data_IF_370501248393
#
_entry.id   IF_370501248393
#
_cell.length_a   1.000
_cell.length_b   1.000
_cell.length_c   1.000
_cell.angle_alpha   90.00
_cell.angle_beta   90.00
_cell.angle_gamma   90.00
#
_symmetry.space_group_name_H-M   'P 1'
#
loop_
_entity.id
_entity.type
_entity.pdbx_description
1 polymer ?
#
# COMPACT_ATOMS: atom_id res chain seq x y z
N UNK A 1 9.80 -15.96 11.11
CA UNK A 1 10.42 -16.62 12.11
C UNK A 1 11.35 -15.75 13.59
N UNK A 2 12.07 -15.99 14.19
CA UNK A 2 12.66 -14.48 14.34
C UNK A 2 14.06 -14.37 14.01
N UNK A 3 14.27 -13.22 13.98
CA UNK A 3 15.46 -12.78 13.42
C UNK A 3 14.75 -12.25 11.85
N UNK A 4 15.75 -11.78 10.86
CA UNK A 4 15.52 -10.85 10.03
C UNK A 4 15.53 -12.08 8.59
N UNK A 5 13.98 -12.08 7.92
CA UNK A 5 13.89 -13.38 7.02
C UNK A 5 13.29 -12.95 5.98
N UNK A 6 13.85 -13.87 4.54
CA UNK A 6 12.90 -13.41 3.43
C UNK A 6 11.98 -14.56 2.86
N UNK A 7 10.85 -14.06 2.49
CA UNK A 7 9.93 -15.03 2.68
C UNK A 7 9.60 -14.79 0.84
N UNK A 8 9.08 -15.94 0.30
CA UNK A 8 8.37 -16.18 -0.77
C UNK A 8 7.04 -16.97 -1.11
N UNK A 9 6.36 -17.11 -1.65
CA UNK A 9 5.61 -17.77 -1.58
C UNK A 9 5.66 -19.29 -2.32
N UNK A 10 5.88 -18.56 -3.60
CA UNK A 10 6.29 -19.19 -5.10
C UNK A 10 8.07 -18.75 -5.68
N UNK A 11 8.73 -18.28 -5.09
CA UNK A 11 9.98 -18.17 -5.26
C UNK A 11 10.47 -17.11 -6.63
N UNK A 12 11.54 -17.57 -6.94
CA UNK A 12 12.26 -16.33 -7.47
C UNK A 12 12.30 -17.47 -9.23
N UNK A 13 11.69 -17.09 -10.30
CA UNK A 13 11.55 -17.24 -11.94
C UNK A 13 12.36 -16.51 -12.53
N UNK A 14 12.77 -16.98 -14.03
CA UNK A 14 13.26 -16.51 -15.09
C UNK A 14 12.52 -17.36 -16.19
N UNK A 15 12.29 -16.42 -17.21
CA UNK A 15 11.94 -14.70 -16.96
C UNK A 15 10.25 -14.70 -16.62
N UNK A 16 9.38 -15.80 -16.60
CA UNK A 16 7.93 -15.96 -15.88
C UNK A 16 7.64 -16.54 -14.81
N UNK A 17 6.64 -15.85 -13.52
CA UNK A 17 6.16 -16.68 -12.68
C UNK A 17 4.64 -16.78 -13.01
N UNK A 18 4.21 -17.60 -12.42
CA UNK A 18 2.71 -17.84 -12.46
C UNK A 18 2.41 -17.77 -10.83
N UNK A 19 2.30 -16.89 -9.87
CA UNK A 19 1.61 -16.84 -8.73
C UNK A 19 0.76 -17.93 -8.42
N UNK A 20 0.71 -18.19 -6.69
CA UNK A 20 -0.59 -19.34 -6.50
C UNK A 20 -1.38 -18.49 -5.58
N UNK A 21 -1.97 -18.66 -4.55
CA UNK A 21 -2.39 -18.13 -3.50
C UNK A 21 -1.37 -18.29 -2.11
N UNK A 22 -1.31 -17.58 -1.92
CA UNK A 22 -0.08 -18.03 -0.15
C UNK A 22 -0.77 -17.34 1.14
N UNK A 23 -0.18 -17.83 2.10
CA UNK A 23 -0.25 -17.22 3.58
C UNK A 23 0.95 -17.36 3.82
N UNK A 24 1.56 -15.94 4.27
CA UNK A 24 2.91 -15.83 4.85
C UNK A 24 2.58 -15.23 6.08
N UNK A 25 3.81 -15.51 7.13
CA UNK A 25 3.61 -14.75 8.61
C UNK A 25 5.63 -14.51 8.45
N UNK A 26 6.07 -13.46 8.46
CA UNK A 26 7.47 -13.34 8.52
C UNK A 26 7.81 -13.22 10.22
N UNK A 27 7.14 -12.79 11.57
CA UNK A 27 7.59 -13.18 12.61
C UNK A 27 7.94 -12.45 13.16
N UNK A 28 9.06 -12.11 13.48
CA UNK A 28 9.69 -10.83 14.38
C UNK A 28 11.33 -10.71 14.32
N UNK A 29 12.07 -9.64 13.43
CA UNK A 29 12.95 -9.45 12.69
C UNK A 29 12.54 -7.88 11.84
N UNK A 30 13.02 -7.40 10.98
CA UNK A 30 13.01 -6.66 10.02
C UNK A 30 13.02 -7.52 8.61
N UNK A 31 11.98 -7.78 8.21
CA UNK A 31 11.60 -8.81 7.28
C UNK A 31 11.48 -8.40 5.88
N UNK A 32 11.70 -9.15 5.03
CA UNK A 32 10.68 -8.98 3.83
C UNK A 32 10.30 -9.95 2.99
N UNK A 33 8.83 -9.69 2.67
CA UNK A 33 7.86 -10.99 2.38
C UNK A 33 7.47 -10.55 1.01
N UNK A 34 7.47 -11.34 -0.30
CA UNK A 34 6.69 -11.60 -1.57
C UNK A 34 5.76 -12.84 -1.17
N UNK A 35 4.26 -12.17 -1.28
CA UNK A 35 3.00 -13.44 -1.11
C UNK A 35 3.41 -13.89 -2.65
N UNK A 36 4.19 -13.92 -3.87
CA UNK A 36 4.41 -14.55 -4.27
C UNK A 36 6.00 -14.56 -4.65
N UNK A 37 6.76 -13.76 -5.31
CA UNK A 37 7.51 -14.04 -5.41
C UNK A 37 8.68 -12.79 -6.41
N UNK A 38 9.84 -13.46 -7.59
CA UNK A 38 10.90 -12.24 -8.02
C UNK A 38 10.89 -12.66 -9.31
N UNK A 39 10.52 -11.74 -10.41
CA UNK A 39 11.03 -11.99 -11.54
C UNK A 39 12.06 -11.55 -12.13
N UNK A 40 13.27 -12.06 -12.89
CA UNK A 40 14.16 -11.75 -13.45
C UNK A 40 14.43 -11.91 -14.86
N UNK A 41 15.56 -11.22 -15.83
CA UNK A 41 15.45 -11.38 -17.00
C UNK A 41 16.71 -10.98 -17.15
N UNK A 42 17.09 -11.64 -18.38
CA UNK A 42 18.22 -10.94 -19.23
C UNK A 42 18.41 -9.75 -19.79
N UNK A 43 19.07 -8.75 -20.14
CA UNK A 43 19.00 -7.42 -20.54
C UNK A 43 18.23 -6.94 -21.74
N UNK A 44 18.05 -8.05 -22.47
CA UNK A 44 17.02 -7.83 -23.72
C UNK A 44 16.05 -8.93 -23.62
N UNK A 45 15.77 -9.80 -22.73
CA UNK A 45 14.14 -10.37 -21.86
C UNK A 45 13.30 -9.67 -21.74
N UNK A 46 12.03 -10.78 -21.88
CA UNK A 46 10.69 -9.78 -21.25
C UNK A 46 11.06 -10.55 -19.95
N UNK A 47 9.94 -9.74 -18.84
CA UNK A 47 9.72 -10.70 -17.56
C UNK A 47 8.27 -10.57 -17.48
N UNK A 48 7.38 -11.54 -16.69
CA UNK A 48 6.09 -11.08 -16.50
C UNK A 48 5.68 -11.87 -15.29
N UNK A 49 5.56 -11.61 -14.26
CA UNK A 49 4.54 -11.91 -13.16
C UNK A 49 3.31 -11.75 -13.30
N UNK A 50 2.56 -13.19 -12.84
CA UNK A 50 1.24 -13.07 -12.70
C UNK A 50 0.91 -13.54 -11.33
N UNK A 51 0.30 -13.02 -10.38
CA UNK A 51 0.26 -13.28 -8.86
C UNK A 51 -1.07 -13.76 -9.03
N UNK A 52 -1.23 -13.91 -7.17
CA UNK A 52 -2.59 -14.42 -6.99
C UNK A 52 -3.10 -13.63 -5.37
N UNK A 53 -4.60 -14.32 -5.20
CA UNK A 53 -4.57 -13.55 -3.95
C UNK A 53 -4.14 -13.87 -2.61
N UNK A 54 -3.18 -13.29 -1.87
CA UNK A 54 -2.60 -13.29 -0.81
C UNK A 54 -2.40 -12.97 0.56
N UNK A 55 -2.16 -13.56 1.33
CA UNK A 55 -2.23 -13.28 2.80
C UNK A 55 -0.64 -13.02 3.20
N UNK A 56 -0.06 -11.67 3.84
CA UNK A 56 0.99 -11.13 4.34
C UNK A 56 0.90 -10.96 5.48
N UNK A 57 1.38 -11.03 6.39
CA UNK A 57 1.81 -10.62 7.72
C UNK A 57 3.09 -10.89 8.14
N UNK A 58 3.46 -9.42 8.34
CA UNK A 58 5.14 -8.89 8.53
C UNK A 58 5.53 -9.35 10.09
N UNK A 59 4.82 -8.76 11.04
CA UNK A 59 4.56 -9.26 12.08
C UNK A 59 5.14 -8.00 13.09
N UNK A 60 6.68 -8.11 13.56
CA UNK A 60 7.13 -7.05 14.63
C UNK A 60 8.85 -6.84 14.15
N UNK A 61 8.69 -5.63 13.83
CA UNK A 61 10.37 -5.35 13.15
C UNK A 61 9.67 -4.38 11.97
N UNK A 62 10.41 -3.57 11.57
CA UNK A 62 10.62 -2.57 10.12
C UNK A 62 10.42 -3.81 9.19
N UNK A 63 9.39 -4.09 8.25
CA UNK A 63 9.30 -5.05 7.16
C UNK A 63 9.08 -4.22 5.85
N UNK A 64 9.29 -5.05 5.21
CA UNK A 64 9.23 -4.37 3.60
C UNK A 64 8.53 -5.78 3.33
N UNK A 65 6.85 -5.64 2.48
CA UNK A 65 5.79 -6.27 2.08
C UNK A 65 5.54 -5.99 1.22
N UNK A 66 5.11 -6.98 -0.03
CA UNK A 66 4.78 -6.99 -1.23
C UNK A 66 3.94 -8.12 -1.50
N UNK A 67 2.34 -7.78 -1.74
CA UNK A 67 1.05 -8.35 -1.94
C UNK A 67 1.68 -9.58 -2.84
N UNK A 68 2.06 -9.77 -4.19
CA UNK A 68 2.50 -10.05 -5.02
C UNK A 68 4.21 -10.53 -5.01
N UNK A 69 4.99 -9.63 -5.68
CA UNK A 69 6.07 -9.69 -5.67
C UNK A 69 7.03 -8.06 -6.87
N UNK A 70 8.40 -8.51 -7.07
CA UNK A 70 9.11 -7.64 -8.38
C UNK A 70 9.10 -8.60 -9.81
N UNK A 71 8.95 -7.60 -10.81
CA UNK A 71 9.35 -7.83 -12.04
C UNK A 71 10.73 -7.22 -12.27
N UNK A 72 11.84 -7.38 -12.19
CA UNK A 72 12.82 -7.00 -13.22
C UNK A 72 13.02 -6.98 -15.16
N UNK A 73 12.30 -6.39 -15.68
CA UNK A 73 12.58 -6.64 -17.05
C UNK A 73 13.97 -5.90 -17.82
N UNK A 74 14.13 -6.52 -18.90
CA UNK A 74 14.94 -5.87 -19.66
C UNK A 74 14.40 -4.99 -21.09
N UNK A 75 15.37 -5.25 -22.21
CA UNK A 75 14.39 -4.42 -23.14
C UNK A 75 13.56 -4.35 -23.54
N UNK A 76 13.05 -5.79 -23.47
CA UNK A 76 11.71 -6.00 -23.91
C UNK A 76 10.47 -6.20 -22.82
N UNK A 77 10.66 -5.56 -21.71
CA UNK A 77 9.40 -4.96 -20.77
C UNK A 77 9.53 -5.96 -19.30
N UNK A 78 8.66 -5.43 -18.72
CA UNK A 78 8.24 -6.04 -17.00
C UNK A 78 7.08 -5.60 -17.31
N UNK A 79 6.03 -6.53 -16.93
CA UNK A 79 4.85 -6.80 -17.08
C UNK A 79 4.69 -7.36 -15.41
N UNK A 80 3.89 -6.46 -14.21
CA UNK A 80 3.30 -7.59 -13.07
C UNK A 80 1.49 -7.36 -13.24
N UNK A 81 1.08 -8.53 -13.13
CA UNK A 81 -0.23 -8.33 -12.74
C UNK A 81 -0.74 -8.87 -11.42
N UNK A 82 -1.07 -8.09 -10.81
CA UNK A 82 -1.17 -8.59 -9.04
C UNK A 82 -2.89 -9.02 -8.94
N UNK A 83 -2.82 -9.86 -7.51
CA UNK A 83 -4.13 -10.90 -7.41
C UNK A 83 -4.82 -9.72 -6.37
N UNK A 84 -5.78 -9.88 -5.28
CA UNK A 84 -6.06 -9.15 -4.55
C UNK A 84 -5.77 -9.42 -3.30
N UNK A 85 -5.04 -8.77 -2.48
CA UNK A 85 -4.31 -9.04 -1.64
C UNK A 85 -4.39 -8.31 -0.21
N UNK A 86 -4.09 -9.26 1.15
CA UNK A 86 -4.35 -9.07 2.57
C UNK A 86 -2.88 -8.36 2.75
N UNK A 87 -2.79 -7.45 3.55
CA UNK A 87 -1.36 -7.60 4.25
C UNK A 87 -1.36 -6.36 5.61
N UNK A 88 -0.89 -6.97 6.35
CA UNK A 88 -0.44 -6.26 7.75
C UNK A 88 0.64 -6.51 8.05
N UNK A 89 1.28 -4.94 8.36
CA UNK A 89 2.90 -4.97 9.02
C UNK A 89 2.79 -4.95 10.29
N UNK A 90 2.34 -4.72 11.12
CA UNK A 90 2.47 -5.18 12.53
C UNK A 90 3.20 -4.26 13.08
N UNK A 91 3.84 -4.14 14.25
CA UNK A 91 4.44 -3.48 15.12
C UNK A 91 5.83 -2.91 14.53
N UNK A 92 5.96 -1.99 13.96
CA UNK A 92 7.54 -1.14 13.01
C UNK A 92 6.80 -0.34 12.36
N UNK A 93 8.22 0.05 11.78
CA UNK A 93 7.57 1.30 10.90
C UNK A 93 8.06 0.48 9.42
N UNK A 94 6.79 0.29 8.90
CA UNK A 94 6.44 -0.99 8.05
C UNK A 94 6.54 -0.18 6.32
N UNK A 95 6.92 -0.95 5.56
CA UNK A 95 6.53 0.12 3.62
C UNK A 95 5.93 -1.84 3.36
N UNK A 96 4.96 -1.53 2.96
CA UNK A 96 3.49 -2.07 1.91
C UNK A 96 2.60 -1.67 1.06
N UNK A 97 3.61 -2.79 0.22
CA UNK A 97 2.91 -2.50 -1.36
C UNK A 97 1.78 -3.83 -1.81
N UNK A 98 0.47 -3.09 -1.90
CA UNK A 98 -0.68 -4.15 -2.56
C UNK A 98 -0.65 -5.38 -3.18
N UNK A 99 0.13 -4.96 -4.53
CA UNK A 99 1.33 -5.99 -5.22
C UNK A 99 2.48 -5.46 -5.25
N UNK A 100 2.77 -4.66 -5.83
CA UNK A 100 4.36 -4.36 -6.11
C UNK A 100 5.04 -3.80 -7.27
N UNK A 101 6.33 -4.74 -7.67
CA UNK A 101 7.13 -3.54 -8.20
C UNK A 101 7.38 -4.09 -9.55
N UNK A 102 7.28 -3.37 -10.71
CA UNK A 102 7.70 -3.48 -12.15
C UNK A 102 8.66 -2.62 -12.26
N UNK A 103 9.63 -3.04 -13.32
CA UNK A 103 10.85 -2.18 -13.32
C UNK A 103 11.30 -2.82 -14.87
N UNK A 104 11.96 -1.98 -15.85
CA UNK A 104 12.25 -2.37 -17.30
C UNK A 104 11.77 -1.42 -18.19
N UNK A 105 12.13 -1.83 -19.43
CA UNK A 105 11.65 -1.06 -20.01
C UNK A 105 9.90 -1.24 -21.01
N UNK A 106 9.20 0.18 -20.50
CA UNK A 106 7.71 0.00 -20.89
C UNK A 106 7.28 -0.87 -19.81
N UNK A 107 7.68 -0.56 -18.50
CA UNK A 107 7.29 -1.12 -17.28
C UNK A 107 5.41 -1.23 -17.32
N UNK A 108 5.55 -2.50 -16.69
CA UNK A 108 3.37 -2.00 -16.51
C UNK A 108 2.95 -2.91 -15.67
N UNK A 109 2.33 -2.27 -14.61
CA UNK A 109 1.64 -2.94 -13.39
C UNK A 109 0.18 -2.93 -13.72
N UNK A 110 -0.22 -4.02 -13.42
CA UNK A 110 -1.92 -3.88 -13.26
C UNK A 110 -2.20 -4.52 -11.81
N UNK A 111 -2.58 -3.69 -10.86
CA UNK A 111 -3.02 -3.93 -9.44
C UNK A 111 -4.37 -4.93 -9.47
N UNK A 112 -4.20 -5.17 -8.46
CA UNK A 112 -5.72 -5.69 -7.50
C UNK A 112 -6.29 -4.97 -6.96
N UNK A 113 -7.32 -5.64 -6.03
CA UNK A 113 -8.29 -4.62 -5.09
C UNK A 113 -7.61 -4.94 -3.48
N UNK A 114 -6.99 -4.22 -2.91
CA UNK A 114 -5.83 -5.05 -2.08
C UNK A 114 -6.58 -4.23 -0.21
N UNK A 115 -6.31 -4.74 0.63
CA UNK A 115 -6.45 -4.79 1.93
C UNK A 115 -5.46 -4.50 3.05
N UNK A 116 -4.98 -3.32 3.22
CA UNK A 116 -3.69 -3.06 3.47
C UNK A 116 -3.59 -2.32 5.00
N UNK A 117 -3.17 -2.84 6.28
CA UNK A 117 -2.87 -2.49 7.06
C UNK A 117 -2.07 -2.05 7.59
N UNK A 118 -1.17 -1.03 8.32
CA UNK A 118 0.35 -0.87 8.19
C UNK A 118 0.34 -1.23 9.69
N UNK A 119 -0.45 -0.81 10.76
CA UNK A 119 -0.45 -1.07 12.30
C UNK A 119 0.41 0.16 13.01
N UNK A 120 0.79 -0.86 13.84
CA UNK A 120 1.81 0.51 15.13
C UNK A 120 2.81 0.61 14.48
N UNK A 121 3.02 2.47 14.34
CA UNK A 121 4.29 2.36 13.94
C UNK A 121 4.12 3.92 12.55
N UNK A 122 5.25 4.01 11.95
CA UNK A 122 5.21 5.46 11.22
C UNK A 122 5.46 4.29 10.08
N UNK A 123 4.18 4.08 8.78
CA UNK A 123 4.03 2.99 8.28
C UNK A 123 4.14 4.05 6.61
N UNK A 124 4.20 3.09 5.22
CA UNK A 124 4.28 3.86 3.96
C UNK A 124 3.77 2.61 3.30
N UNK A 125 2.28 3.03 2.91
CA UNK A 125 1.32 2.11 2.03
C UNK A 125 1.14 2.57 0.95
N UNK A 126 1.46 1.39 0.12
CA UNK A 126 1.02 1.61 -1.60
C UNK A 126 -0.04 0.52 -1.69
N UNK A 127 -1.08 1.04 -2.47
CA UNK A 127 -2.80 0.58 -2.55
C UNK A 127 -1.92 -0.95 -3.72
N UNK A 128 -1.35 -0.18 -4.96
CA UNK A 128 -0.92 -1.24 -5.83
C UNK A 128 0.65 -1.38 -5.67
N UNK A 129 1.49 -0.23 -5.83
CA UNK A 129 2.79 -0.30 -5.95
C UNK A 129 3.21 0.58 -7.17
N UNK A 130 4.71 -0.02 -7.91
CA UNK A 130 5.07 0.91 -9.08
C UNK A 130 5.75 -0.02 -10.18
N UNK A 131 5.56 1.01 -11.45
CA UNK A 131 5.77 1.12 -12.48
C UNK A 131 6.86 1.82 -12.89
N UNK A 132 8.14 1.24 -13.07
CA UNK A 132 9.68 1.85 -13.53
C UNK A 132 9.93 1.59 -15.06
N UNK A 133 9.81 2.55 -15.46
CA UNK A 133 10.45 2.60 -16.46
C UNK A 133 11.95 3.02 -16.89
N UNK A 134 12.74 2.42 -17.35
CA UNK A 134 14.37 1.97 -17.11
C UNK A 134 14.94 2.79 -18.93
N UNK A 135 13.90 2.97 -20.28
CA UNK A 135 14.47 3.13 -21.35
C UNK A 135 13.80 4.37 -21.29
N UNK A 136 13.48 5.12 -20.98
CA UNK A 136 12.66 6.67 -21.55
C UNK A 136 11.45 6.09 -22.21
N UNK A 137 10.37 4.76 -21.88
CA UNK A 137 9.22 5.31 -22.16
C UNK A 137 8.11 5.41 -21.29
N UNK A 138 7.22 5.71 -21.26
CA UNK A 138 5.92 5.93 -20.22
C UNK A 138 5.74 4.65 -19.34
N UNK A 139 6.20 4.07 -18.14
CA UNK A 139 5.53 3.23 -17.43
C UNK A 139 3.79 3.56 -17.33
N UNK A 140 3.43 2.50 -16.88
CA UNK A 140 1.98 2.41 -17.03
C UNK A 140 1.13 1.14 -15.78
N UNK A 141 0.82 2.39 -14.93
CA UNK A 141 0.49 1.62 -13.58
C UNK A 141 -0.96 1.70 -13.73
N UNK A 142 -1.88 0.29 -13.71
CA UNK A 142 -4.00 0.28 -13.59
C UNK A 142 -3.54 -0.18 -11.95
N UNK A 143 -3.96 0.80 -11.41
CA UNK A 143 -4.29 0.29 -10.28
C UNK A 143 -5.96 -0.62 -9.92
N UNK A 144 -6.30 -1.23 -8.55
CA UNK A 144 -7.48 -1.32 -8.60
C UNK A 144 -7.83 -0.33 -7.05
N UNK A 145 -8.85 -1.23 -6.90
CA UNK A 145 -9.74 -0.24 -5.53
C UNK A 145 -9.47 -1.26 -4.52
N UNK A 146 -8.55 0.02 -4.02
CA UNK A 146 -7.37 -0.63 -2.36
C UNK A 146 -8.48 -0.05 -1.30
N UNK A 147 -7.79 -0.10 -0.36
CA UNK A 147 -8.92 0.03 1.07
C UNK A 147 -7.55 -0.57 2.06
N UNK A 148 -7.29 1.41 2.65
CA UNK A 148 -6.15 1.67 3.70
C UNK A 148 -6.94 1.63 4.69
N UNK A 149 -6.52 0.53 5.92
CA UNK A 149 -7.22 0.49 7.47
C UNK A 149 -6.57 0.82 8.44
N UNK A 150 -7.13 1.71 9.15
CA UNK A 150 -6.49 2.38 10.26
C UNK A 150 -7.46 2.09 11.48
N UNK A 151 -6.93 1.88 12.43
CA UNK A 151 -7.24 1.55 13.68
C UNK A 151 -6.92 3.18 15.03
N UNK A 152 -7.41 2.74 15.92
CA UNK A 152 -7.18 3.92 16.86
C UNK A 152 -5.89 3.39 17.33
N UNK A 153 -4.59 4.47 16.96
CA UNK A 153 -3.07 4.86 17.79
C UNK A 153 -1.83 4.18 17.08
N UNK A 154 -2.18 4.56 15.39
CA UNK A 154 -1.43 3.22 14.88
C UNK A 154 0.29 4.35 14.63
N UNK A 155 0.73 5.47 13.96
CA UNK A 155 1.22 6.36 14.25
C UNK A 155 1.48 7.69 13.18
N UNK A 156 2.38 7.67 12.36
CA UNK A 156 2.30 8.83 11.60
C UNK A 156 2.51 8.04 10.26
N UNK A 157 1.02 7.24 9.60
CA UNK A 157 1.43 6.51 8.13
C UNK A 157 0.79 7.42 6.54
N UNK A 158 1.59 7.07 5.67
CA UNK A 158 1.03 7.76 4.63
C UNK A 158 0.96 7.44 3.39
N UNK A 159 -0.36 7.14 3.23
CA UNK A 159 -0.43 6.71 1.80
C UNK A 159 0.05 7.55 0.67
N UNK A 160 0.66 6.69 -0.28
CA UNK A 160 1.53 6.94 -1.47
C UNK A 160 0.49 7.50 -2.69
N UNK A 161 -0.44 6.55 -3.12
CA UNK A 161 -1.06 6.67 -4.28
C UNK A 161 -2.38 6.11 -4.31
N UNK A 162 -3.07 6.66 -3.50
CA UNK A 162 -4.82 6.80 -3.24
C UNK A 162 -5.36 7.29 -4.35
N UNK A 163 -5.88 6.73 -4.82
CA UNK A 163 -6.97 7.18 -6.20
C UNK A 163 -8.45 6.65 -6.68
N UNK A 164 -9.02 7.71 -5.90
CA UNK A 164 -10.85 8.04 -6.05
C UNK A 164 -11.60 7.11 -7.47
N UNK A 165 -10.60 7.42 -8.49
CA UNK A 165 -10.64 6.96 -9.82
C UNK A 165 -10.92 5.41 -10.36
N UNK A 166 -10.09 4.45 -9.51
CA UNK A 166 -9.99 3.35 -9.07
C UNK A 166 -10.88 2.72 -7.94
N UNK A 167 -11.54 3.44 -6.87
CA UNK A 167 -12.24 3.30 -5.98
C UNK A 167 -11.58 3.27 -4.73
N UNK A 168 -10.87 3.82 -4.37
CA UNK A 168 -10.43 3.36 -2.84
C UNK A 168 -10.76 4.33 -1.88
N UNK A 169 -10.64 3.56 -1.00
CA UNK A 169 -11.41 4.00 0.31
C UNK A 169 -10.44 3.91 1.59
N UNK A 170 -10.36 4.72 2.74
CA UNK A 170 -9.59 4.29 3.94
C UNK A 170 -11.10 4.18 5.00
N UNK A 171 -10.42 3.00 5.46
CA UNK A 171 -11.26 1.72 6.58
C UNK A 171 -11.34 2.85 7.95
N UNK A 172 -11.99 3.60 8.28
CA UNK A 172 -11.86 4.01 9.52
C UNK A 172 -13.10 3.33 10.84
N UNK A 173 -13.47 2.04 10.33
CA UNK A 173 -14.45 1.41 11.32
C UNK A 173 -13.82 0.70 12.80
N UNK A 174 -12.66 1.22 12.78
CA UNK A 174 -12.14 0.71 13.87
C UNK A 174 -11.41 1.73 14.93
N UNK A 175 -11.59 2.94 14.13
CA UNK A 175 -11.22 3.83 14.90
C UNK A 175 -12.68 4.47 15.50
N UNK A 176 -14.04 4.14 15.65
CA UNK A 176 -15.04 4.42 15.91
C UNK A 176 -15.28 6.27 15.86
N UNK A 177 -14.20 6.80 14.54
CA UNK A 177 -15.01 8.07 14.50
C UNK A 177 -15.99 7.78 13.14
N UNK A 178 -16.53 9.28 13.34
CA UNK A 178 -17.25 9.14 11.63
C UNK A 178 -17.29 10.50 10.88
N UNK A 179 -18.08 10.61 9.91
CA UNK A 179 -17.82 11.90 9.08
C UNK A 179 -17.49 13.02 9.95
N UNK A 180 -18.73 13.36 10.33
CA UNK A 180 -18.97 14.54 10.91
C UNK A 180 -18.18 14.88 12.50
N UNK A 181 -16.94 13.55 12.79
CA UNK A 181 -16.01 13.92 13.75
C UNK A 181 -14.56 14.42 13.15
N UNK A 182 -14.65 14.50 11.56
CA UNK A 182 -13.21 14.86 10.82
C UNK A 182 -14.25 16.38 10.00
N UNK A 183 -15.40 16.01 9.20
CA UNK A 183 -16.01 16.96 8.84
C UNK A 183 -16.57 18.19 9.83
N UNK A 184 -15.56 18.89 10.49
CA UNK A 184 -15.89 19.77 12.02
C UNK A 184 -16.45 20.90 11.66
N UNK A 185 -16.96 21.48 10.07
CA UNK A 185 -17.23 22.90 9.81
C UNK A 185 -18.57 22.28 8.99
N UNK A 186 -18.26 21.48 8.36
CA UNK A 186 -20.10 20.37 7.51
C UNK A 186 -19.80 20.91 6.23
N UNK A 187 -18.74 20.87 5.41
CA UNK A 187 -18.50 21.95 4.44
C UNK A 187 -19.06 20.54 3.41
N UNK A 188 -19.00 19.22 3.87
CA UNK A 188 -18.88 17.84 2.85
C UNK A 188 -16.95 17.52 2.38
N UNK A 189 -16.23 18.48 2.40
CA UNK A 189 -14.90 18.30 2.06
C UNK A 189 -13.86 18.69 3.31
N UNK A 190 -12.93 17.70 3.23
CA UNK A 190 -11.86 17.46 4.12
C UNK A 190 -10.91 18.81 3.79
N UNK A 191 -10.77 19.81 4.72
CA UNK A 191 -9.96 20.85 4.06
C UNK A 191 -9.16 21.40 5.38
N UNK A 192 -8.33 22.78 5.43
CA UNK A 192 -7.88 23.37 6.66
C UNK A 192 -8.75 24.03 7.25
N UNK A 193 -10.11 24.35 6.88
CA UNK A 193 -11.28 24.87 7.57
C UNK A 193 -11.31 23.63 8.84
N UNK A 194 -11.17 22.37 8.72
CA UNK A 194 -11.56 21.24 9.63
C UNK A 194 -10.65 21.45 11.11
N UNK A 195 -11.02 21.33 12.20
CA UNK A 195 -10.34 21.24 13.62
C UNK A 195 -8.65 20.30 13.17
N UNK A 196 -8.94 18.94 12.56
CA UNK A 196 -8.12 18.18 12.59
C UNK A 196 -7.57 17.61 11.22
N UNK A 197 -8.00 18.65 10.08
CA UNK A 197 -7.47 17.71 8.87
C UNK A 197 -6.33 19.37 8.79
N UNK A 198 -5.26 19.11 7.59
CA UNK A 198 -4.48 20.09 7.20
C UNK A 198 -3.88 19.69 5.55
N UNK A 199 -3.52 20.59 5.27
CA UNK A 199 -3.49 20.63 3.66
C UNK A 199 -2.28 21.31 3.27
N UNK A 200 -1.30 21.07 2.63
CA UNK A 200 -0.03 21.55 1.66
C UNK A 200 -0.39 21.63 0.61
N UNK A 201 -1.55 21.80 0.20
CA UNK A 201 -1.65 22.11 -1.42
C UNK A 201 -1.25 21.04 -2.49
N UNK A 202 -1.02 19.80 -1.71
CA UNK A 202 -1.02 18.61 -2.36
C UNK A 202 -1.31 17.44 -1.73
N UNK A 203 -1.29 17.70 -0.52
CA UNK A 203 -1.48 16.56 0.65
C UNK A 203 -2.44 16.70 1.72
N UNK A 204 -3.12 16.06 1.67
CA UNK A 204 -3.75 15.89 2.90
C UNK A 204 -4.33 15.20 4.09
N UNK A 205 -3.55 15.70 5.52
CA UNK A 205 -3.41 15.05 6.69
C UNK A 205 -4.15 14.98 7.54
N UNK A 206 -4.43 13.90 7.91
CA UNK A 206 -5.62 13.83 9.08
C UNK A 206 -5.53 13.26 10.30
N UNK A 207 -5.31 14.35 11.59
CA UNK A 207 -5.16 13.86 12.82
C UNK A 207 -6.12 13.11 13.35
N UNK A 208 -5.99 11.45 12.90
CA UNK A 208 -7.17 10.48 13.59
C UNK A 208 -7.02 10.64 15.32
N UNK A 209 -5.81 11.11 15.78
CA UNK A 209 -5.69 10.64 17.15
C UNK A 209 -6.20 12.19 17.76
N UNK A 210 -5.90 12.98 17.38
CA UNK A 210 -6.26 14.34 18.17
C UNK A 210 -8.18 14.35 18.06
N UNK A 211 -8.75 13.73 16.76
CA UNK A 211 -9.94 13.38 16.82
C UNK A 211 -10.61 12.89 17.72
N UNK A 212 -10.20 11.58 17.93
CA UNK A 212 -10.59 11.07 19.25
C UNK A 212 -10.06 11.58 20.61
N UNK A 213 -9.79 12.86 20.85
CA UNK A 213 -9.37 13.47 21.90
C UNK A 213 -8.00 12.75 22.62
N UNK A 214 -7.26 12.51 22.08
CA UNK A 214 -5.83 12.29 21.75
C UNK A 214 -5.06 13.37 22.21
N UNK A 215 -3.79 13.44 21.80
CA UNK A 215 -2.46 14.25 21.71
C UNK A 215 -1.97 14.64 20.61
N UNK A 216 -2.22 15.79 19.16
CA UNK A 216 -2.34 16.06 18.16
C UNK A 216 -0.72 15.49 17.93
N UNK A 217 -0.67 15.53 16.60
CA UNK A 217 0.27 14.87 15.59
C UNK A 217 1.37 14.15 15.95
N UNK A 218 0.53 12.91 16.60
CA UNK A 218 0.76 11.27 16.88
C UNK A 218 0.52 10.37 16.05
N UNK A 219 -1.18 10.51 15.80
CA UNK A 219 -1.61 9.37 14.70
C UNK A 219 -1.81 10.03 13.90
N UNK A 220 -1.39 9.79 12.96
CA UNK A 220 -1.95 10.46 11.38
C UNK A 220 -2.18 9.64 10.15
N UNK A 221 -2.73 10.05 9.69
CA UNK A 221 -3.04 9.16 8.10
C UNK A 221 -3.00 10.74 7.38
N UNK A 222 -1.45 10.65 6.41
CA UNK A 222 -1.53 11.06 5.38
C UNK A 222 -1.71 10.77 4.29
N UNK A 223 -2.62 11.78 3.27
CA UNK A 223 -3.15 10.96 2.13
C UNK A 223 -2.02 11.79 1.06
N UNK A 224 -1.04 11.37 0.32
CA UNK A 224 -0.24 12.17 -0.56
C UNK A 224 -0.93 12.30 -1.78
N UNK A 225 -0.43 13.69 -2.36
CA UNK A 225 -1.30 13.88 -3.56
C UNK A 225 -2.84 14.02 -3.93
N UNK A 226 -3.29 13.99 -2.67
CA UNK A 226 -4.92 13.86 -2.84
C UNK A 226 -4.99 15.32 -1.95
N UNK A 227 -6.07 16.32 -2.27
CA UNK A 227 -6.72 17.33 -1.36
C UNK A 227 -7.74 16.82 -1.60
N UNK A 228 -9.04 17.43 -0.40
CA UNK A 228 -10.65 17.82 -0.16
C UNK A 228 -10.76 16.49 -0.48
N UNK A 229 -10.83 15.38 0.27
CA UNK A 229 -11.44 14.28 0.60
C UNK A 229 -12.78 14.33 1.13
N UNK A 230 -13.91 13.58 0.32
CA UNK A 230 -15.32 13.01 0.69
C UNK A 230 -15.85 12.32 1.29
N UNK A 231 -16.69 12.29 2.03
CA UNK A 231 -17.43 10.91 2.43
C UNK A 231 -17.34 9.47 2.11
N UNK A 232 -17.75 10.00 0.75
CA UNK A 232 -17.31 8.87 -0.20
C UNK A 232 -16.07 7.84 -0.14
N UNK A 233 -14.72 8.80 0.05
CA UNK A 233 -13.78 7.97 0.22
C UNK A 233 -13.19 7.52 1.58
N UNK A 234 -14.29 7.40 2.58
CA UNK A 234 -14.21 6.75 3.11
C UNK A 234 -15.19 5.26 4.04
N UNK A 235 -14.92 4.57 4.93
CA UNK A 235 -15.95 4.08 5.55
C UNK A 235 -15.84 3.90 6.94
N UNK A 236 -17.17 4.67 7.66
CA UNK A 236 -17.11 4.95 9.13
C UNK A 236 -18.39 3.83 9.44
N UNK A 237 -18.34 3.75 10.54
CA UNK A 237 -18.67 2.58 11.65
C UNK A 237 -20.46 2.57 11.82
#
# INVERSE_FOLDING_TARGET
GSGNDTLFGDGEAYPRLSGGSDTLSAGSGDDLAYGDGIVRTTYSGPADLTGGDDTVDGGSGNDVLYGDGQVFGGGLGAILTGGADVLAGGPGNDVLYGDGEASGAGAVLRGGNDRIAGGPGDDVLWGDGQAIDTAQGTPRLVGGADCFVFAAREGIDTIMDFRRADGDIIDLVATGLTWDSLDSDGSGVLDDADLWVAEDGITTALDLGAALGGRANLHLAIVSGVIGLMDGDFVFA
#
